data_IF_902631091576
#
_entry.id   IF_902631091576
#
_cell.length_a   1.000
_cell.length_b   1.000
_cell.length_c   1.000
_cell.angle_alpha   90.00
_cell.angle_beta   90.00
_cell.angle_gamma   90.00
#
_symmetry.space_group_name_H-M   'P 1'
#
loop_
_entity.id
_entity.type
_entity.pdbx_description
1 polymer ?
#
# COMPACT_ATOMS: atom_id res chain seq x y z
N UNK A 1 -2.34 -14.51 2.42
CA UNK A 1 -2.06 -15.19 1.47
C UNK A 1 -0.64 -14.93 0.51
N UNK A 2 -0.08 -16.13 -0.07
CA UNK A 2 1.63 -15.42 -0.89
C UNK A 2 1.13 -15.33 -2.06
N UNK A 3 1.46 -13.99 -2.90
CA UNK A 3 1.22 -13.59 -3.90
C UNK A 3 2.48 -13.17 -4.27
N UNK A 4 2.87 -13.63 -5.64
CA UNK A 4 4.33 -13.03 -6.25
C UNK A 4 3.91 -11.47 -7.24
N UNK A 5 3.48 -10.60 -7.43
CA UNK A 5 3.92 -9.26 -8.02
C UNK A 5 5.10 -8.49 -8.12
N UNK A 6 5.06 -8.38 -9.31
CA UNK A 6 6.38 -7.48 -9.94
C UNK A 6 6.17 -5.89 -10.10
N UNK A 7 6.84 -5.35 -8.90
CA UNK A 7 6.62 -3.81 -8.99
C UNK A 7 8.06 -3.33 -9.32
N UNK A 8 8.24 -2.06 -9.85
CA UNK A 8 9.17 -1.22 -9.87
C UNK A 8 9.94 -1.08 -8.68
N UNK A 9 11.49 -0.84 -8.69
CA UNK A 9 12.11 -0.88 -7.24
C UNK A 9 12.26 0.24 -7.16
N UNK A 10 12.51 1.35 -7.62
CA UNK A 10 12.94 3.02 -7.41
C UNK A 10 11.03 2.90 -6.59
N UNK A 11 10.15 2.95 -7.27
CA UNK A 11 8.92 3.27 -6.55
C UNK A 11 8.84 2.70 -5.28
N UNK A 12 9.12 1.26 -5.15
CA UNK A 12 9.24 0.69 -4.10
C UNK A 12 9.52 1.47 -2.86
N UNK A 13 11.20 1.93 -3.39
CA UNK A 13 12.36 2.58 -2.63
C UNK A 13 11.48 3.97 -1.93
N UNK A 14 10.63 4.51 -2.55
CA UNK A 14 9.65 5.72 -2.39
C UNK A 14 8.99 5.61 -1.75
N UNK A 15 7.72 4.39 -2.02
CA UNK A 15 6.96 4.00 -0.88
C UNK A 15 7.22 3.79 0.03
N UNK A 16 8.69 3.31 0.72
CA UNK A 16 8.89 2.78 2.01
C UNK A 16 9.62 4.05 2.98
N UNK A 17 10.21 4.77 2.30
CA UNK A 17 10.85 5.83 2.43
C UNK A 17 9.81 7.16 2.91
N UNK A 18 8.71 7.10 2.28
CA UNK A 18 7.50 8.25 2.25
C UNK A 18 6.58 7.99 3.23
N UNK A 19 6.26 6.03 3.77
CA UNK A 19 6.12 5.23 4.21
C UNK A 19 5.80 5.03 5.88
N UNK A 20 7.75 5.34 6.00
CA UNK A 20 8.22 4.93 6.86
C UNK A 20 7.87 3.20 6.96
N UNK A 21 7.93 2.89 5.91
CA UNK A 21 7.66 1.04 6.55
C UNK A 21 9.05 0.41 6.32
N UNK A 22 9.09 -0.77 7.13
CA UNK A 22 10.64 -1.55 7.06
C UNK A 22 10.29 -2.11 6.36
N UNK A 23 9.22 -3.21 5.66
CA UNK A 23 8.89 -4.24 4.61
C UNK A 23 7.96 -3.82 3.45
N UNK A 24 8.91 -4.16 2.20
CA UNK A 24 8.34 -4.16 1.04
C UNK A 24 6.08 -4.40 1.40
N UNK A 25 6.15 -5.61 1.83
CA UNK A 25 4.63 -5.71 2.21
C UNK A 25 3.76 -5.16 2.93
N UNK A 26 4.58 -4.44 3.62
CA UNK A 26 3.72 -3.23 4.84
C UNK A 26 3.17 -2.40 3.76
N UNK A 27 3.96 -1.65 2.99
CA UNK A 27 3.84 -0.45 2.16
C UNK A 27 3.26 -0.83 1.31
N UNK A 28 3.01 -2.39 0.38
CA UNK A 28 1.53 -2.99 -0.24
C UNK A 28 0.79 -2.75 0.17
N UNK A 29 0.53 -3.15 1.73
CA UNK A 29 -0.69 -3.55 2.58
C UNK A 29 -1.71 -2.14 2.76
N UNK A 30 -0.14 -1.02 3.21
CA UNK A 30 -0.96 -0.25 3.57
C UNK A 30 -1.68 1.04 1.99
N UNK A 31 -1.37 0.80 1.13
CA UNK A 31 -1.25 1.28 -0.21
C UNK A 31 -2.51 0.90 -0.33
N UNK A 32 -2.74 -0.68 -0.34
CA UNK A 32 -3.93 -1.46 -1.27
C UNK A 32 -5.18 -1.31 0.25
N UNK A 33 -5.55 -1.23 1.42
CA UNK A 33 -6.38 -0.22 2.43
C UNK A 33 -6.93 0.81 2.34
N UNK A 34 -6.16 1.91 1.41
CA UNK A 34 -6.35 3.23 1.20
C UNK A 34 -7.77 3.26 0.48
N UNK A 35 -7.96 2.57 -0.77
CA UNK A 35 -9.00 2.54 -1.05
C UNK A 35 -10.14 2.09 -0.63
N UNK A 36 -10.14 0.70 -0.28
CA UNK A 36 -11.24 0.19 0.74
C UNK A 36 -11.92 0.98 1.94
N UNK A 37 -10.98 2.14 2.47
CA UNK A 37 -10.69 3.44 3.75
C UNK A 37 -11.99 3.97 3.05
N UNK A 38 -11.47 4.84 1.71
CA UNK A 38 -12.21 5.50 1.24
C UNK A 38 -13.26 5.12 0.61
N UNK A 39 -13.12 4.16 0.08
CA UNK A 39 -14.94 3.98 -0.45
C UNK A 39 -15.88 3.60 0.57
N UNK A 40 -15.42 3.11 2.05
CA UNK A 40 -16.44 2.60 2.96
C UNK A 40 -16.70 4.38 3.63
N UNK A 41 -15.96 5.24 3.85
CA UNK A 41 -16.13 6.66 4.12
C UNK A 41 -17.42 7.50 3.14
N UNK A 42 -16.71 7.31 1.78
CA UNK A 42 -17.66 8.06 0.89
C UNK A 42 -19.41 7.30 0.93
N UNK A 43 -19.08 5.84 1.58
CA UNK A 43 -20.82 5.51 1.49
C UNK A 43 -21.61 5.68 2.75
N UNK A 44 -20.68 6.37 4.28
CA UNK A 44 -21.31 6.22 4.83
C UNK A 44 -21.50 8.29 4.76
N UNK A 45 -21.46 8.63 3.82
CA UNK A 45 -22.27 10.13 3.40
C UNK A 45 -23.47 9.33 2.58
#
# INVERSE_FOLDING_TARGET
MRTNVLIDDEFMNDALMASGLKTKKDAIEAGLKLPVKLNRQAKAR
#
